data_IF_804157914154
#
_entry.id   IF_804157914154
#
_cell.length_a   1.000
_cell.length_b   1.000
_cell.length_c   1.000
_cell.angle_alpha   90.00
_cell.angle_beta   90.00
_cell.angle_gamma   90.00
#
_symmetry.space_group_name_H-M   'P 1'
#
loop_
_entity.id
_entity.type
_entity.pdbx_description
1 polymer ?
#
# COMPACT_ATOMS: atom_id res chain seq x y z
N UNK A 1 -25.77 -82.49 -40.19
CA UNK A 1 -24.36 -82.41 -39.00
C UNK A 1 -24.04 -81.01 -38.97
N UNK A 2 -23.62 -80.16 -40.11
CA UNK A 2 -23.17 -78.74 -39.76
C UNK A 2 -24.31 -77.59 -39.82
N UNK A 3 -25.13 -77.72 -39.99
CA UNK A 3 -26.43 -76.84 -39.47
C UNK A 3 -26.83 -77.35 -37.92
N UNK A 4 -26.29 -78.19 -37.68
CA UNK A 4 -26.85 -78.29 -35.77
C UNK A 4 -25.70 -78.08 -35.37
N UNK A 5 -24.49 -77.82 -35.43
CA UNK A 5 -23.68 -77.23 -34.71
C UNK A 5 -23.48 -75.62 -34.85
N UNK A 6 -23.83 -75.24 -35.98
CA UNK A 6 -23.84 -74.16 -36.07
C UNK A 6 -24.96 -73.08 -35.11
N UNK A 7 -26.27 -74.04 -35.08
CA UNK A 7 -27.07 -73.22 -33.88
C UNK A 7 -26.66 -73.77 -32.71
N UNK A 8 -26.27 -74.57 -32.18
CA UNK A 8 -25.67 -75.02 -30.88
C UNK A 8 -24.74 -73.99 -30.35
N UNK A 9 -23.88 -73.61 -31.58
CA UNK A 9 -22.81 -72.37 -31.04
C UNK A 9 -23.49 -71.23 -31.04
N UNK A 10 -24.40 -71.04 -31.91
CA UNK A 10 -25.55 -69.68 -31.94
C UNK A 10 -25.65 -69.70 -30.42
N UNK A 11 -26.44 -70.53 -29.88
CA UNK A 11 -27.31 -70.79 -28.62
C UNK A 11 -26.14 -70.37 -27.34
N UNK A 12 -25.30 -71.04 -27.34
CA UNK A 12 -23.98 -70.74 -26.71
C UNK A 12 -23.54 -69.36 -26.33
N UNK A 13 -23.08 -68.46 -27.70
CA UNK A 13 -22.95 -67.57 -27.47
C UNK A 13 -23.71 -66.52 -26.74
N UNK A 14 -24.94 -66.68 -27.08
CA UNK A 14 -26.77 -66.17 -27.00
C UNK A 14 -26.13 -66.02 -24.79
N UNK A 15 -26.06 -66.97 -24.73
CA UNK A 15 -25.66 -68.00 -23.24
C UNK A 15 -24.54 -67.00 -22.68
N UNK A 16 -23.96 -67.26 -23.39
CA UNK A 16 -22.15 -66.49 -22.77
C UNK A 16 -22.37 -64.16 -22.49
N UNK A 17 -23.19 -63.95 -23.45
CA UNK A 17 -23.65 -62.70 -23.63
C UNK A 17 -24.69 -62.20 -22.38
N UNK A 18 -25.01 -63.04 -21.54
CA UNK A 18 -26.18 -62.82 -20.59
C UNK A 18 -25.98 -63.02 -19.63
N UNK A 19 -24.16 -63.40 -19.26
CA UNK A 19 -23.68 -63.08 -17.72
C UNK A 19 -23.31 -61.45 -17.58
N UNK A 20 -24.44 -60.79 -17.64
CA UNK A 20 -24.05 -59.55 -16.91
C UNK A 20 -22.96 -60.11 -16.00
N UNK A 21 -22.00 -59.30 -16.21
CA UNK A 21 -21.19 -59.21 -14.59
C UNK A 21 -21.99 -58.56 -13.89
N UNK A 22 -22.31 -59.44 -12.70
CA UNK A 22 -22.57 -59.58 -11.32
C UNK A 22 -21.28 -59.08 -11.01
N UNK A 23 -21.25 -57.89 -10.84
CA UNK A 23 -20.28 -57.16 -9.85
C UNK A 23 -20.88 -57.76 -8.50
N UNK A 24 -19.98 -58.92 -7.81
CA UNK A 24 -20.34 -59.03 -6.38
C UNK A 24 -21.26 -58.12 -5.70
N UNK A 25 -22.81 -59.22 -5.60
CA UNK A 25 -23.65 -58.08 -4.92
C UNK A 25 -23.76 -59.01 -3.31
N UNK A 26 -22.66 -58.25 -2.71
CA UNK A 26 -21.84 -58.92 -1.66
C UNK A 26 -21.70 -57.77 -0.95
N UNK A 27 -21.20 -56.09 -1.44
CA UNK A 27 -21.20 -55.50 -0.80
C UNK A 27 -21.89 -54.25 -0.99
N UNK A 28 -22.51 -53.92 -1.69
CA UNK A 28 -23.72 -53.26 -1.66
C UNK A 28 -24.01 -52.81 -0.51
N UNK A 29 -23.57 -51.58 -0.01
CA UNK A 29 -23.70 -50.92 1.39
C UNK A 29 -22.47 -50.48 1.92
N UNK A 30 -21.03 -50.95 1.94
CA UNK A 30 -19.94 -50.20 2.42
C UNK A 30 -19.18 -49.25 1.57
N UNK A 31 -19.33 -49.02 0.51
CA UNK A 31 -18.89 -47.69 -0.63
C UNK A 31 -19.98 -46.68 0.11
N UNK A 32 -20.33 -46.23 1.06
CA UNK A 32 -20.88 -45.17 1.58
C UNK A 32 -19.91 -43.88 1.45
N UNK A 33 -20.38 -43.33 -0.21
CA UNK A 33 -19.39 -42.44 -0.52
C UNK A 33 -19.59 -41.01 0.70
N UNK A 34 -19.07 -40.95 1.51
CA UNK A 34 -18.67 -40.18 2.57
C UNK A 34 -18.50 -38.65 1.88
N UNK A 35 -19.92 -38.32 1.30
CA UNK A 35 -19.55 -37.07 1.19
C UNK A 35 -19.78 -35.75 2.39
N UNK A 36 -19.38 -36.31 3.25
CA UNK A 36 -19.09 -35.22 4.57
C UNK A 36 -18.40 -33.77 3.86
N UNK A 37 -18.79 -33.17 3.51
CA UNK A 37 -18.32 -31.76 3.18
C UNK A 37 -18.04 -31.46 4.24
N UNK A 38 -16.69 -30.96 4.61
CA UNK A 38 -16.50 -30.44 5.90
C UNK A 38 -16.75 -28.99 5.84
N UNK A 39 -16.77 -28.77 7.33
CA UNK A 39 -17.56 -27.42 7.74
C UNK A 39 -16.18 -26.93 7.61
N UNK A 40 -15.03 -26.34 7.57
CA UNK A 40 -14.05 -26.34 7.91
C UNK A 40 -12.89 -26.06 6.86
N UNK A 41 -12.12 -25.17 6.66
CA UNK A 41 -10.74 -25.71 5.39
C UNK A 41 -9.72 -25.35 6.04
N UNK A 42 -8.16 -25.94 5.94
CA UNK A 42 -7.24 -25.80 6.99
C UNK A 42 -6.56 -25.03 5.69
N UNK A 43 -6.08 -23.78 6.53
CA UNK A 43 -5.19 -22.12 5.59
C UNK A 43 -3.79 -22.54 6.50
N UNK A 44 -2.90 -23.07 5.26
CA UNK A 44 -1.19 -22.96 5.83
C UNK A 44 -0.68 -21.52 4.98
N UNK A 45 0.22 -20.77 5.99
CA UNK A 45 0.58 -19.78 5.63
C UNK A 45 2.05 -19.34 5.67
N UNK A 46 2.88 -19.44 4.33
CA UNK A 46 4.57 -19.61 4.72
C UNK A 46 5.25 -18.16 4.47
N UNK A 47 5.80 -17.70 4.54
CA UNK A 47 6.83 -16.35 4.52
C UNK A 47 8.17 -16.68 4.44
N UNK A 48 9.12 -15.88 4.12
CA UNK A 48 10.55 -15.63 3.67
C UNK A 48 10.80 -14.83 5.32
N UNK A 49 12.23 -14.25 4.93
CA UNK A 49 12.06 -13.39 5.91
C UNK A 49 12.63 -11.74 5.71
N UNK A 50 12.29 -11.58 4.63
CA UNK A 50 11.94 -10.10 3.66
C UNK A 50 10.56 -9.70 4.23
N UNK A 51 9.42 -10.28 4.94
CA UNK A 51 8.65 -9.51 5.51
C UNK A 51 7.92 -10.41 5.97
N UNK A 52 6.81 -9.83 6.77
CA UNK A 52 5.93 -10.19 7.56
C UNK A 52 3.74 -10.92 7.19
N UNK A 53 3.36 -11.69 7.41
CA UNK A 53 1.75 -11.64 7.12
C UNK A 53 0.95 -11.96 8.22
N UNK A 54 0.06 -10.56 7.59
CA UNK A 54 -1.20 -10.22 8.73
C UNK A 54 -2.49 -11.12 8.40
N UNK A 55 -3.10 -11.77 9.67
CA UNK A 55 -4.11 -12.55 9.51
C UNK A 55 -5.72 -10.98 10.14
N UNK A 56 -6.16 -10.37 9.45
CA UNK A 56 -7.16 -9.60 10.06
C UNK A 56 -6.78 -8.44 10.86
N UNK A 57 -4.99 -8.44 10.28
CA UNK A 57 -4.13 -7.22 11.39
C UNK A 57 -3.78 -7.63 12.43
N UNK A 58 -3.48 -9.37 12.67
CA UNK A 58 -2.46 -9.83 13.62
C UNK A 58 -1.73 -10.30 12.99
N UNK A 59 -0.73 -10.48 13.39
CA UNK A 59 0.55 -10.88 13.15
C UNK A 59 0.71 -12.18 13.44
N UNK A 60 0.67 -13.45 11.88
CA UNK A 60 0.79 -14.89 11.99
C UNK A 60 1.95 -15.49 11.97
N UNK A 61 2.60 -16.22 12.43
CA UNK A 61 4.23 -17.01 12.32
C UNK A 61 4.01 -17.47 10.86
N UNK A 62 5.18 -17.40 10.48
CA UNK A 62 5.54 -18.25 9.41
C UNK A 62 5.01 -19.84 9.45
N UNK A 63 4.61 -20.32 8.39
CA UNK A 63 4.26 -21.92 8.63
C UNK A 63 2.78 -21.90 9.53
N UNK A 64 2.33 -20.97 9.96
CA UNK A 64 0.76 -20.89 10.80
C UNK A 64 -0.31 -21.69 10.00
N UNK A 65 -0.87 -22.60 10.60
CA UNK A 65 -1.62 -23.44 10.55
C UNK A 65 -3.02 -22.56 11.17
N UNK A 66 -4.24 -22.42 10.71
CA UNK A 66 -5.34 -21.97 11.04
C UNK A 66 -6.62 -22.63 9.87
N UNK A 67 -7.71 -22.77 10.46
CA UNK A 67 -9.01 -23.42 9.90
C UNK A 67 -9.83 -21.56 9.68
N UNK A 68 -10.58 -21.93 8.63
CA UNK A 68 -11.71 -21.10 8.04
C UNK A 68 -12.56 -21.50 8.05
N UNK A 69 -13.91 -21.00 8.25
CA UNK A 69 -15.17 -21.80 7.75
C UNK A 69 -15.64 -21.68 6.69
N UNK A 70 -16.12 -22.84 6.14
CA UNK A 70 -16.02 -23.02 4.83
C UNK A 70 -17.59 -21.58 4.36
N UNK A 71 -17.12 -21.49 2.70
CA UNK A 71 -17.55 -19.93 2.49
C UNK A 71 -17.26 -18.92 2.97
N UNK A 72 -16.76 -18.78 4.25
CA UNK A 72 -16.47 -17.66 4.65
C UNK A 72 -15.16 -16.57 4.05
N UNK A 73 -15.12 -15.69 3.67
CA UNK A 73 -14.13 -14.69 3.81
C UNK A 73 -12.99 -15.05 4.36
N UNK A 74 -11.20 -14.80 3.98
CA UNK A 74 -9.89 -14.43 3.61
C UNK A 74 -9.50 -13.43 3.59
N UNK A 75 -8.87 -12.79 4.45
CA UNK A 75 -7.97 -11.73 4.24
C UNK A 75 -6.76 -11.18 4.82
N UNK A 76 -5.74 -11.35 3.81
CA UNK A 76 -4.33 -11.25 4.59
C UNK A 76 -3.63 -10.35 3.26
N UNK A 77 -2.76 -9.84 4.91
CA UNK A 77 -1.97 -8.22 4.55
C UNK A 77 -0.53 -8.67 4.63
N UNK A 78 0.16 -8.04 3.34
CA UNK A 78 1.50 -8.23 3.32
C UNK A 78 2.79 -7.35 3.87
N UNK A 79 3.56 -7.25 4.78
CA UNK A 79 3.96 -5.55 5.28
C UNK A 79 5.35 -6.46 4.93
N UNK A 80 6.03 -5.73 4.05
CA UNK A 80 7.40 -6.64 3.57
C UNK A 80 8.06 -4.98 4.48
N UNK A 81 9.69 -5.64 4.67
CA UNK A 81 10.85 -4.94 5.75
C UNK A 81 11.38 -3.79 4.71
N UNK A 82 12.09 -2.88 5.08
CA UNK A 82 12.62 -1.88 4.67
C UNK A 82 13.35 -2.39 3.64
N UNK A 83 13.98 -2.89 3.56
CA UNK A 83 15.01 -3.61 2.65
C UNK A 83 14.48 -4.76 1.66
N UNK A 84 13.34 -5.04 1.55
CA UNK A 84 12.60 -5.70 1.06
C UNK A 84 11.33 -5.25 0.15
N UNK A 85 10.87 -6.07 -0.48
CA UNK A 85 9.56 -6.12 -1.68
C UNK A 85 8.73 -7.03 -1.77
N UNK A 86 7.23 -7.25 -1.96
CA UNK A 86 6.57 -8.55 -1.94
C UNK A 86 6.98 -8.41 -3.58
N UNK A 87 7.75 -9.88 -3.46
CA UNK A 87 7.87 -10.12 -5.17
C UNK A 87 6.77 -11.28 -5.60
N UNK A 88 6.20 -12.25 -5.07
CA UNK A 88 5.60 -13.24 -5.66
C UNK A 88 4.36 -13.72 -4.65
N UNK A 89 3.42 -14.41 -4.60
CA UNK A 89 2.34 -15.22 -3.62
C UNK A 89 1.75 -16.26 -4.64
N UNK A 90 1.93 -17.29 -4.24
CA UNK A 90 1.17 -18.68 -4.61
C UNK A 90 -0.04 -19.39 -3.59
N UNK A 91 -0.90 -19.80 -4.69
CA UNK A 91 -1.91 -20.50 -3.43
C UNK A 91 -2.27 -22.02 -4.39
N UNK A 92 -1.67 -23.09 -3.61
CA UNK A 92 -1.56 -24.10 -3.79
C UNK A 92 -0.58 -24.80 -5.02
N UNK A 93 0.39 -23.69 -4.96
CA UNK A 93 1.46 -23.46 -6.04
C UNK A 93 1.17 -23.06 -7.47
N UNK A 94 0.34 -22.52 -7.05
CA UNK A 94 -0.56 -21.48 -8.74
C UNK A 94 -0.09 -20.05 -8.31
N UNK A 95 0.48 -18.80 -9.04
CA UNK A 95 0.55 -17.75 -8.97
C UNK A 95 -0.56 -16.69 -8.97
N UNK A 96 -0.85 -16.13 -8.06
CA UNK A 96 -1.98 -15.41 -7.21
C UNK A 96 -1.17 -13.53 -7.14
N UNK A 97 0.15 -13.72 -7.54
CA UNK A 97 0.61 -12.01 -7.62
C UNK A 97 -0.20 -11.00 -8.02
N UNK A 98 -1.26 -10.82 -9.39
CA UNK A 98 -1.95 -10.13 -9.78
C UNK A 98 -3.08 -10.13 -8.90
N UNK A 99 -3.37 -10.86 -8.16
CA UNK A 99 -4.66 -10.99 -7.52
C UNK A 99 -4.54 -9.96 -5.77
N UNK A 100 -3.27 -9.82 -5.69
CA UNK A 100 -3.42 -8.42 -4.71
C UNK A 100 -3.36 -7.57 -4.71
N UNK A 101 -4.01 -6.80 -4.09
CA UNK A 101 -4.49 -5.54 -3.91
C UNK A 101 -4.10 -4.65 -2.63
N UNK A 102 -3.71 -3.48 -3.04
CA UNK A 102 -2.82 -3.05 -1.94
C UNK A 102 -1.94 -3.71 -1.03
N UNK A 103 -1.53 -5.04 -1.64
CA UNK A 103 -0.57 -5.98 -0.87
C UNK A 103 -1.28 -6.29 0.09
N UNK A 104 -2.75 -6.45 0.08
CA UNK A 104 -3.76 -7.62 0.64
C UNK A 104 -4.21 -8.72 -0.39
N UNK A 105 -4.12 -9.99 0.08
CA UNK A 105 -4.79 -11.06 -0.43
C UNK A 105 -6.32 -11.75 0.14
N UNK A 106 -7.30 -11.14 -0.78
CA UNK A 106 -8.26 -11.44 -0.67
C UNK A 106 -9.27 -12.32 -1.72
N UNK A 107 -10.07 -13.12 -0.38
CA UNK A 107 -10.83 -14.23 -0.89
C UNK A 107 -12.06 -14.04 -0.32
N UNK A 108 -13.74 -13.96 -1.17
CA UNK A 108 -14.63 -13.40 -0.45
C UNK A 108 -15.44 -15.13 0.12
N UNK A 109 -14.58 -16.24 -0.43
CA UNK A 109 -15.11 -17.42 0.22
C UNK A 109 -14.27 -18.64 -0.04
N UNK A 110 -13.90 -19.02 1.25
CA UNK A 110 -13.22 -20.41 1.31
C UNK A 110 -13.98 -21.41 1.12
N UNK A 111 -13.01 -22.39 0.17
CA UNK A 111 -13.79 -24.02 -0.34
C UNK A 111 -13.31 -24.51 -0.61
N UNK A 112 -11.95 -24.59 -0.29
CA UNK A 112 -10.71 -25.60 -0.15
C UNK A 112 -10.08 -25.40 0.93
N UNK A 113 -8.76 -26.49 1.17
CA UNK A 113 -7.57 -26.12 1.98
C UNK A 113 -6.85 -25.48 0.72
N UNK A 114 -5.98 -24.37 1.39
CA UNK A 114 -4.80 -23.80 0.98
C UNK A 114 -3.69 -23.66 1.39
N UNK A 115 -2.45 -23.85 0.85
CA UNK A 115 -1.30 -23.66 1.44
C UNK A 115 -0.85 -22.55 0.37
N UNK A 116 -0.24 -20.99 1.15
CA UNK A 116 -0.26 -19.81 0.72
C UNK A 116 1.10 -19.59 0.93
N UNK A 117 1.83 -19.01 0.32
CA UNK A 117 3.47 -18.90 0.33
C UNK A 117 3.55 -17.17 -0.70
N UNK A 118 4.22 -16.52 0.53
CA UNK A 118 4.54 -15.01 0.15
C UNK A 118 6.10 -15.18 0.17
N UNK A 119 6.69 -14.98 -1.26
CA UNK A 119 7.76 -14.94 -1.34
C UNK A 119 8.21 -13.13 -1.27
N UNK A 120 9.17 -12.60 -0.83
CA UNK A 120 9.74 -10.97 -0.56
C UNK A 120 11.69 -11.67 -1.28
N UNK A 121 11.49 -10.52 -1.43
CA UNK A 121 12.63 -9.95 -2.57
C UNK A 121 13.61 -8.96 -1.94
N UNK A 122 14.54 -8.92 -1.50
CA UNK A 122 15.31 -7.58 -1.02
C UNK A 122 15.55 -6.49 -2.07
N UNK A 123 14.82 -5.72 -1.67
CA UNK A 123 15.75 -3.78 -2.58
C UNK A 123 17.17 -4.21 -3.06
N UNK A 124 17.80 -3.68 -3.81
CA UNK A 124 19.39 -3.44 -4.34
C UNK A 124 19.59 -1.93 -2.83
N UNK A 125 20.15 -2.72 -2.40
CA UNK A 125 20.33 -1.43 -1.36
C UNK A 125 21.06 0.04 -2.10
N UNK A 126 21.52 0.91 -1.17
CA UNK A 126 22.21 2.02 -1.45
C UNK A 126 23.64 1.53 -1.19
N UNK A 127 24.81 1.22 -2.35
CA UNK A 127 25.40 -0.21 -1.89
C UNK A 127 26.50 0.18 -0.47
N UNK A 128 26.77 -0.70 0.03
CA UNK A 128 27.98 -0.26 1.53
C UNK A 128 28.72 0.16 0.69
N UNK A 129 29.79 1.29 1.78
CA UNK A 129 30.60 1.53 1.25
C UNK A 129 32.09 0.63 1.07
N UNK A 130 31.79 0.26 -0.51
CA UNK A 130 32.90 -0.71 -1.08
C UNK A 130 34.40 -0.13 -0.69
N UNK A 131 34.97 0.43 0.47
CA UNK A 131 36.12 0.53 0.76
C UNK A 131 36.70 -0.74 -0.10
N UNK A 132 37.28 -0.42 -1.62
CA UNK A 132 38.17 -1.06 -2.60
C UNK A 132 39.68 -0.57 -1.60
N UNK A 133 40.33 -1.60 -1.80
CA UNK A 133 41.89 -1.58 -0.85
C UNK A 133 42.50 -1.09 -2.10
N UNK A 134 42.46 0.54 -1.91
CA UNK A 134 43.51 1.65 -2.94
C UNK A 134 44.66 0.80 -2.94
N UNK A 135 45.31 0.34 -3.73
CA UNK A 135 46.89 -0.05 -3.78
C UNK A 135 48.10 0.81 -2.97
N UNK A 136 48.54 0.46 -2.54
CA UNK A 136 50.04 1.29 -2.12
C UNK A 136 50.38 2.39 -2.93
N UNK A 137 50.29 4.18 -2.95
CA UNK A 137 50.30 4.82 -3.63
C UNK A 137 51.55 4.69 -2.50
N UNK A 138 52.85 4.85 -3.64
CA UNK A 138 54.40 4.88 -2.91
C UNK A 138 54.15 6.25 -2.68
N UNK A 139 55.16 6.35 -1.47
CA UNK A 139 55.12 7.65 -0.70
C UNK A 139 55.49 8.69 -0.98
N UNK A 140 55.21 10.41 -1.47
CA UNK A 140 55.62 11.47 -1.96
C UNK A 140 56.40 11.81 -0.68
N UNK A 141 57.30 12.54 -0.88
CA UNK A 141 58.29 13.27 -0.16
C UNK A 141 57.79 14.54 0.66
N UNK A 142 58.00 14.05 2.03
CA UNK A 142 57.49 15.83 2.99
C UNK A 142 57.78 16.74 2.57
N UNK A 143 56.56 18.10 2.67
CA UNK A 143 56.91 19.07 2.13
C UNK A 143 56.48 19.60 3.60
N UNK A 144 57.48 20.50 3.98
CA UNK A 144 57.81 21.49 5.37
C UNK A 144 56.61 21.87 6.22
N UNK A 145 56.59 21.68 7.43
CA UNK A 145 55.68 22.22 7.77
C UNK A 145 55.58 23.84 8.19
N UNK A 146 54.16 24.10 8.03
CA UNK A 146 53.70 25.65 8.43
C UNK A 146 52.99 25.68 9.78
N UNK A 147 53.65 26.65 10.88
CA UNK A 147 53.56 26.69 12.14
C UNK A 147 51.43 26.57 12.18
N UNK A 148 51.13 26.53 14.00
CA UNK A 148 50.04 26.22 14.01
C UNK A 148 49.48 27.18 14.59
N UNK A 149 47.83 27.40 13.86
CA UNK A 149 47.15 28.52 14.51
C UNK A 149 46.04 27.70 15.69
N UNK A 150 46.18 28.10 16.74
CA UNK A 150 45.33 28.01 17.88
C UNK A 150 43.54 27.78 17.82
N UNK A 151 42.76 26.92 18.34
CA UNK A 151 41.25 27.06 17.85
C UNK A 151 40.69 27.62 18.78
N UNK A 152 39.85 28.11 18.41
CA UNK A 152 38.90 29.17 18.92
C UNK A 152 37.26 28.42 18.88
N UNK A 153 36.42 28.22 19.18
CA UNK A 153 35.00 27.87 18.61
C UNK A 153 34.35 26.84 18.61
N UNK A 154 33.61 26.15 20.07
CA UNK A 154 32.76 24.76 20.53
C UNK A 154 31.71 25.38 19.50
N UNK A 155 31.21 24.65 18.68
CA UNK A 155 29.72 25.18 18.10
C UNK A 155 29.01 23.37 17.24
N UNK A 156 28.13 22.98 18.45
CA UNK A 156 27.29 21.88 18.01
C UNK A 156 27.07 21.08 16.64
N UNK A 157 27.10 20.29 16.68
CA UNK A 157 26.78 19.50 15.36
C UNK A 157 25.16 19.81 15.34
N UNK A 158 24.37 20.54 14.51
CA UNK A 158 23.22 20.50 14.23
C UNK A 158 23.50 20.43 12.43
N UNK A 159 23.39 19.21 11.73
CA UNK A 159 23.23 19.01 10.50
C UNK A 159 23.38 17.71 9.78
N UNK A 160 22.49 16.99 10.11
CA UNK A 160 22.12 15.53 9.47
C UNK A 160 21.52 16.03 8.09
N UNK A 161 22.82 16.10 7.14
CA UNK A 161 22.18 16.32 5.58
C UNK A 161 21.56 15.00 4.96
N UNK A 162 20.20 15.40 4.46
CA UNK A 162 19.76 14.41 3.90
C UNK A 162 20.12 13.75 2.78
N UNK A 163 20.19 11.96 2.45
CA UNK A 163 20.87 11.45 1.20
C UNK A 163 19.89 11.87 0.38
N UNK A 164 19.53 12.94 -0.73
CA UNK A 164 19.04 13.04 -1.57
C UNK A 164 19.71 12.55 -3.20
N UNK A 165 19.39 11.50 -3.48
CA UNK A 165 19.91 11.10 -4.80
C UNK A 165 21.08 10.52 -4.68
N UNK A 166 21.51 8.69 -4.79
CA UNK A 166 22.25 7.91 -5.36
C UNK A 166 22.09 7.91 -7.01
N UNK A 167 22.60 9.04 -7.28
CA UNK A 167 22.86 8.45 -8.97
C UNK A 167 23.86 6.93 -9.11
N UNK A 168 23.29 6.02 -9.34
CA UNK A 168 23.73 4.96 -9.40
C UNK A 168 24.93 4.55 -10.49
N UNK A 169 25.86 4.72 -10.04
CA UNK A 169 27.30 4.21 -10.78
C UNK A 169 26.78 2.66 -11.74
N UNK A 170 26.79 2.35 -13.09
CA UNK A 170 26.60 1.33 -13.98
C UNK A 170 25.79 0.12 -13.59
N UNK A 171 24.63 0.46 -14.65
CA UNK A 171 23.29 -1.09 -14.75
C UNK A 171 22.36 -0.49 -14.52
N UNK A 172 21.67 -0.94 -15.82
CA UNK A 172 20.01 -0.51 -15.73
C UNK A 172 18.97 -1.38 -15.30
N UNK A 173 19.66 -1.46 -13.70
CA UNK A 173 18.24 -1.77 -12.94
C UNK A 173 18.18 -0.74 -11.67
N UNK A 174 16.80 -0.42 -12.11
CA UNK A 174 15.81 0.11 -11.50
C UNK A 174 15.45 -0.78 -9.91
N UNK A 175 15.85 0.09 -9.02
CA UNK A 175 15.42 -0.22 -7.75
C UNK A 175 13.69 -0.30 -7.58
N UNK A 176 13.42 -1.79 -7.18
CA UNK A 176 12.23 -1.94 -7.56
C UNK A 176 11.34 -1.52 -6.14
N UNK A 177 12.38 -0.76 -5.66
CA UNK A 177 11.76 -0.27 -4.06
C UNK A 177 11.42 1.25 -3.80
N UNK A 178 9.79 1.87 -3.95
CA UNK A 178 10.21 2.99 -3.91
C UNK A 178 9.75 3.40 -1.77
N UNK A 179 10.73 4.92 -1.95
CA UNK A 179 11.13 5.05 -0.51
C UNK A 179 10.66 6.77 -0.54
N UNK A 180 10.13 6.39 0.30
CA UNK A 180 9.97 8.45 0.61
C UNK A 180 9.55 8.90 2.34
N UNK A 181 9.86 10.03 2.20
CA UNK A 181 9.82 10.23 3.63
C UNK A 181 8.31 10.11 4.14
N UNK A 182 8.34 9.98 5.28
CA UNK A 182 6.67 10.67 5.60
C UNK A 182 6.57 11.44 6.92
N UNK A 183 5.92 12.34 6.94
CA UNK A 183 5.25 13.51 7.79
C UNK A 183 3.52 13.43 7.91
N UNK A 184 3.42 14.59 9.16
CA UNK A 184 2.03 14.36 9.65
C UNK A 184 2.01 14.90 11.01
N UNK A 185 0.22 15.19 11.08
CA UNK A 185 0.52 15.09 12.52
C UNK A 185 -0.62 13.95 13.40
N UNK A 186 -0.10 13.66 14.61
CA UNK A 186 -0.97 12.85 15.20
C UNK A 186 -2.23 13.58 15.99
N UNK A 187 -3.17 13.01 16.11
CA UNK A 187 -4.50 13.84 16.85
C UNK A 187 -5.51 12.25 17.54
N UNK A 188 -5.49 13.07 18.76
CA UNK A 188 -7.01 12.59 19.25
C UNK A 188 -8.32 13.34 19.46
N UNK A 189 -9.45 12.94 18.19
CA UNK A 189 -10.22 12.92 18.05
C UNK A 189 -10.09 14.50 17.13
N UNK A 190 -10.32 15.68 17.99
CA UNK A 190 -9.72 16.76 17.42
C UNK A 190 -8.39 17.54 17.69
N UNK A 191 -8.17 17.47 18.68
CA UNK A 191 -6.74 17.58 19.29
C UNK A 191 -5.45 17.07 18.99
N UNK A 192 -4.71 18.15 19.10
CA UNK A 192 -3.10 17.22 18.68
C UNK A 192 -3.02 16.39 19.89
N UNK A 193 -2.09 15.16 19.25
CA UNK A 193 -1.71 14.41 20.21
C UNK A 193 -0.41 14.07 20.48
N UNK A 194 -0.14 14.86 21.04
CA UNK A 194 1.75 15.17 21.80
C UNK A 194 2.25 14.03 22.43
N UNK A 195 3.54 13.74 22.20
CA UNK A 195 4.29 12.77 22.84
C UNK A 195 3.52 11.56 22.58
N UNK A 196 2.73 11.13 21.21
CA UNK A 196 2.54 9.90 20.69
C UNK A 196 3.51 8.92 19.99
N UNK A 197 3.53 8.12 20.31
CA UNK A 197 4.39 7.13 19.93
C UNK A 197 3.70 6.20 18.48
N UNK A 198 4.26 6.36 17.34
CA UNK A 198 3.99 5.18 16.43
C UNK A 198 4.73 4.04 16.34
N UNK A 199 4.16 3.24 15.89
CA UNK A 199 4.95 1.67 15.86
C UNK A 199 4.25 1.41 14.73
N UNK A 200 5.17 1.40 13.44
CA UNK A 200 4.91 1.09 12.00
C UNK A 200 6.03 -0.45 11.97
N UNK A 201 4.92 -0.93 11.38
CA UNK A 201 5.49 -2.23 10.94
C UNK A 201 6.32 -3.19 11.48
N UNK A 202 5.49 -3.10 12.82
CA UNK A 202 5.88 -4.21 14.08
C UNK A 202 6.97 -3.39 14.43
N UNK A 203 7.50 -2.52 14.78
CA UNK A 203 8.68 -1.76 15.14
C UNK A 203 9.78 -1.48 13.84
N UNK A 204 9.43 -1.68 13.27
CA UNK A 204 10.43 -1.45 11.91
C UNK A 204 10.86 -0.19 11.73
N UNK A 205 9.76 0.37 12.28
CA UNK A 205 9.62 2.10 11.77
C UNK A 205 9.13 2.85 13.21
N UNK A 206 9.82 3.71 13.41
CA UNK A 206 9.33 4.11 15.00
C UNK A 206 9.32 5.65 14.98
N UNK A 207 8.60 6.43 15.16
CA UNK A 207 8.43 7.37 15.54
C UNK A 207 7.43 8.41 16.92
N UNK A 208 8.23 9.12 16.74
CA UNK A 208 7.41 10.30 17.96
C UNK A 208 6.33 11.43 17.99
N UNK A 209 5.68 11.69 18.23
CA UNK A 209 4.97 13.15 17.86
C UNK A 209 5.52 14.04 19.43
N UNK A 210 6.07 14.99 18.32
CA UNK A 210 6.41 16.34 18.89
C UNK A 210 5.24 17.23 19.99
N UNK A 211 5.71 18.20 20.37
CA UNK A 211 4.46 19.04 21.53
C UNK A 211 3.24 19.46 20.64
N UNK A 212 3.84 20.02 19.12
CA UNK A 212 2.85 19.93 18.09
C UNK A 212 1.97 19.34 17.56
N UNK A 213 1.92 17.92 18.23
CA UNK A 213 1.23 16.87 17.12
C UNK A 213 2.48 16.19 16.17
N UNK A 214 3.16 16.95 15.55
CA UNK A 214 3.92 16.40 14.38
C UNK A 214 4.82 15.54 14.75
N UNK A 215 4.78 14.50 13.61
CA UNK A 215 5.95 13.42 13.48
C UNK A 215 6.50 13.20 12.16
N UNK A 216 7.76 12.62 11.95
CA UNK A 216 8.88 12.50 11.09
C UNK A 216 9.21 10.87 11.24
N UNK A 217 8.91 10.50 9.53
CA UNK A 217 9.72 9.11 9.43
C UNK A 217 10.74 9.15 8.17
N UNK A 218 11.93 8.95 8.26
CA UNK A 218 12.86 8.93 7.50
C UNK A 218 12.49 8.60 6.14
N UNK A 219 12.09 7.12 6.23
CA UNK A 219 11.82 6.25 4.67
C UNK A 219 10.34 5.37 5.36
N UNK A 220 9.69 5.39 4.61
CA UNK A 220 8.49 4.61 4.28
C UNK A 220 8.67 4.27 2.88
N UNK A 221 7.42 2.96 2.57
CA UNK A 221 7.87 1.93 1.32
C UNK A 221 6.26 2.37 0.75
N UNK A 222 6.72 1.99 -0.60
CA UNK A 222 4.78 1.52 -1.20
C UNK A 222 4.86 0.28 -0.59
N UNK A 223 3.18 -0.52 -0.40
CA UNK A 223 3.06 -1.34 -0.16
C UNK A 223 1.76 -1.48 1.17
N UNK A 224 1.51 -2.75 1.57
CA UNK A 224 0.75 -2.04 3.03
C UNK A 224 1.63 -2.45 4.36
N UNK A 225 0.98 -1.45 5.48
CA UNK A 225 1.72 -1.26 6.62
C UNK A 225 0.73 -1.28 7.56
N UNK A 226 1.08 -1.25 8.55
CA UNK A 226 0.44 -1.30 10.40
C UNK A 226 1.25 -0.21 10.72
N UNK A 227 0.46 0.43 11.44
CA UNK A 227 0.97 1.20 12.51
C UNK A 227 -0.21 1.50 13.68
N UNK A 228 0.60 1.07 14.69
CA UNK A 228 0.12 1.05 16.35
C UNK A 228 0.48 2.51 16.72
N UNK A 229 -0.09 3.07 17.64
CA UNK A 229 -0.47 4.43 18.19
C UNK A 229 -0.35 4.42 19.10
N UNK A 230 0.26 4.58 20.27
CA UNK A 230 0.59 4.83 21.66
C UNK A 230 0.78 6.06 22.10
N UNK A 231 0.15 6.27 23.54
CA UNK A 231 0.10 7.30 24.19
C UNK A 231 1.90 7.56 24.99
N UNK A 232 2.35 8.52 25.77
CA UNK A 232 3.62 8.50 25.96
C UNK A 232 3.93 7.32 27.37
N UNK A 233 2.96 7.02 27.87
CA UNK A 233 3.18 6.22 28.90
C UNK A 233 3.30 4.58 28.11
N UNK A 234 2.86 4.54 27.24
CA UNK A 234 2.72 3.24 26.16
C UNK A 234 1.59 2.38 25.82
N UNK A 235 0.79 3.12 26.64
CA UNK A 235 -0.53 2.48 26.37
C UNK A 235 -1.12 2.59 25.08
N UNK A 236 -2.03 1.62 24.09
CA UNK A 236 -2.63 1.51 22.96
C UNK A 236 -3.45 2.48 23.09
N UNK A 237 -3.86 3.72 22.39
CA UNK A 237 -4.80 4.60 21.55
C UNK A 237 -5.24 3.64 20.75
N UNK A 238 -4.51 3.38 19.26
CA UNK A 238 -4.85 2.59 18.03
C UNK A 238 -4.16 1.62 17.28
N UNK A 239 -5.12 1.27 16.51
CA UNK A 239 -3.89 0.07 15.45
C UNK A 239 -4.70 -0.24 14.49
N UNK A 240 -4.23 0.54 13.53
CA UNK A 240 -5.33 0.05 12.13
C UNK A 240 -3.85 -0.32 10.83
N UNK A 241 -4.51 -0.65 9.94
CA UNK A 241 -3.71 -1.23 8.46
C UNK A 241 -3.87 0.04 7.66
N UNK A 242 -2.98 0.29 6.69
CA UNK A 242 -3.22 1.04 5.73
C UNK A 242 -2.14 0.94 4.16
N UNK A 243 -2.26 1.26 2.92
CA UNK A 243 -1.18 1.04 2.06
C UNK A 243 -0.99 2.04 1.24
N UNK A 244 0.19 2.40 0.98
CA UNK A 244 0.92 3.52 0.48
C UNK A 244 0.66 2.64 -1.13
N UNK A 245 0.11 3.59 -2.29
CA UNK A 245 -0.34 3.31 -3.35
C UNK A 245 0.36 4.40 -4.60
N UNK A 246 1.26 4.10 -4.97
CA UNK A 246 2.50 5.23 -5.86
C UNK A 246 0.99 5.24 -7.23
N UNK A 247 1.18 6.04 -8.22
CA UNK A 247 0.37 6.20 -9.25
C UNK A 247 0.95 7.45 -10.20
N UNK A 248 0.83 7.16 -11.31
CA UNK A 248 1.10 7.89 -12.95
C UNK A 248 0.19 8.65 -13.19
N UNK A 249 -1.09 8.57 -12.69
CA UNK A 249 -1.95 9.40 -12.88
C UNK A 249 -2.60 10.38 -11.77
N UNK A 250 -2.01 10.15 -10.81
CA UNK A 250 -2.42 11.10 -9.51
C UNK A 250 -1.35 11.90 -9.42
N UNK A 251 -2.31 13.30 -9.20
CA UNK A 251 -1.44 14.74 -9.15
C UNK A 251 -0.99 15.11 -7.43
N UNK A 252 -2.05 14.90 -6.49
CA UNK A 252 -1.99 15.04 -5.02
C UNK A 252 -2.08 13.74 -4.63
N UNK A 253 -2.11 13.93 -2.95
CA UNK A 253 -1.84 12.89 -2.43
C UNK A 253 -3.79 12.69 -1.72
N UNK A 254 -3.73 11.39 -2.02
CA UNK A 254 -5.47 11.14 -1.59
C UNK A 254 -5.95 10.16 -0.75
N UNK A 255 -6.25 9.92 0.01
CA UNK A 255 -6.81 9.05 1.16
C UNK A 255 -8.03 8.10 0.94
N UNK A 256 -8.18 7.28 0.64
CA UNK A 256 -9.29 6.30 -0.26
C UNK A 256 -9.50 5.45 1.50
N UNK A 257 -11.14 5.13 1.60
CA UNK A 257 -11.48 3.98 2.58
C UNK A 257 -11.94 3.12 1.62
N UNK A 258 -11.65 2.12 2.10
CA UNK A 258 -12.64 0.90 1.52
C UNK A 258 -13.40 0.35 2.35
N UNK A 259 -14.79 -0.13 1.65
CA UNK A 259 -15.88 -0.92 2.68
C UNK A 259 -15.74 -1.73 4.01
N UNK A 260 -14.76 -2.57 3.43
CA UNK A 260 -13.84 -2.92 4.62
C UNK A 260 -12.94 -2.48 5.65
N UNK A 261 -12.86 -1.21 5.61
CA UNK A 261 -12.38 -0.28 6.42
C UNK A 261 -11.06 0.06 5.86
N UNK A 262 -10.35 -0.60 5.26
CA UNK A 262 -8.69 -0.15 4.49
C UNK A 262 -8.49 0.91 4.19
N UNK A 263 -7.67 1.42 4.28
CA UNK A 263 -6.98 2.50 4.08
C UNK A 263 -6.26 2.86 3.14
N UNK A 264 -6.28 3.70 1.76
CA UNK A 264 -5.45 3.50 1.05
C UNK A 264 -4.60 4.97 0.38
N UNK A 265 -3.73 5.02 0.84
CA UNK A 265 -2.58 6.78 0.46
C UNK A 265 -2.64 6.43 -1.18
N UNK A 266 -3.29 7.06 -1.88
CA UNK A 266 -2.62 7.35 -3.51
C UNK A 266 -1.78 8.44 -3.30
N UNK A 267 -0.90 8.14 -3.80
CA UNK A 267 0.64 9.15 -4.15
C UNK A 267 1.09 9.58 -5.68
N UNK A 268 1.50 10.63 -5.66
CA UNK A 268 2.14 10.65 -7.16
C UNK A 268 3.00 9.85 -7.52
N UNK A 269 3.72 9.43 -8.43
CA UNK A 269 5.12 8.98 -8.99
C UNK A 269 6.15 10.04 -8.93
N UNK A 270 7.01 9.71 -8.14
CA UNK A 270 8.24 10.43 -7.96
C UNK A 270 7.82 11.62 -6.28
N UNK A 271 7.17 11.17 -5.44
CA UNK A 271 6.97 11.88 -4.47
C UNK A 271 7.77 11.31 -3.19
N UNK A 272 8.46 12.56 -2.92
CA UNK A 272 9.46 12.32 -2.15
C UNK A 272 9.31 12.14 -0.80
N UNK A 273 8.09 13.00 0.01
CA UNK A 273 7.56 13.33 0.82
C UNK A 273 6.17 12.32 1.20
N UNK A 274 5.34 11.85 1.63
CA UNK A 274 4.11 11.41 2.06
C UNK A 274 3.84 12.46 3.33
N UNK A 275 2.63 13.02 3.06
CA UNK A 275 2.06 13.95 4.42
C UNK A 275 0.55 13.15 4.49
N UNK A 276 0.50 12.60 5.87
CA UNK A 276 -0.21 11.88 6.65
C UNK A 276 -0.51 12.52 8.01
N UNK A 277 -2.09 12.41 8.35
CA UNK A 277 -2.17 12.72 9.61
C UNK A 277 -3.04 11.82 9.91
N UNK A 278 -2.67 10.98 11.01
CA UNK A 278 -3.19 9.81 12.13
C UNK A 278 -4.20 10.50 13.49
N UNK A 279 -6.04 10.13 12.52
CA UNK A 279 -6.28 10.78 13.54
C UNK A 279 -6.77 9.53 14.85
N UNK A 280 -6.89 9.38 15.91
CA UNK A 280 -7.02 8.63 16.88
C UNK A 280 -8.51 8.43 17.22
N UNK A 281 -9.75 7.87 16.80
CA UNK A 281 -11.01 7.82 17.38
C UNK A 281 -11.18 7.16 18.91
N UNK A 282 -12.53 7.70 19.17
CA UNK A 282 -12.53 7.12 20.66
C UNK A 282 -12.87 5.69 20.92
N UNK A 283 -13.31 4.89 20.00
CA UNK A 283 -13.23 3.36 19.71
C UNK A 283 -12.05 2.91 19.28
N UNK A 284 -11.45 3.55 19.75
CA UNK A 284 -9.59 2.57 19.25
C UNK A 284 -9.28 3.26 17.94
N UNK A 285 -10.16 2.97 16.58
CA UNK A 285 -9.90 2.70 15.54
C UNK A 285 -8.81 4.41 15.05
N UNK A 286 -8.26 4.02 13.79
CA UNK A 286 -7.49 5.27 13.53
C UNK A 286 -8.14 5.82 11.97
N UNK A 287 -8.27 7.00 11.55
CA UNK A 287 -8.83 7.41 10.67
C UNK A 287 -7.17 8.03 10.01
N UNK A 288 -6.77 7.84 8.78
CA UNK A 288 -5.81 8.70 7.99
C UNK A 288 -6.72 9.62 6.78
N UNK A 289 -6.14 10.67 6.73
CA UNK A 289 -6.45 11.61 6.26
C UNK A 289 -5.17 12.54 5.07
N UNK A 290 -5.53 12.98 4.49
CA UNK A 290 -3.91 13.54 3.50
C UNK A 290 -3.25 14.93 4.69
N UNK A 291 -2.12 14.77 5.23
CA UNK A 291 -1.54 15.71 5.84
C UNK A 291 -1.18 17.04 4.80
N UNK A 292 -1.06 18.45 5.59
CA UNK A 292 -0.86 19.04 4.66
C UNK A 292 0.48 19.36 5.07
N UNK A 293 1.47 20.18 4.07
CA UNK A 293 2.80 20.28 4.35
C UNK A 293 2.94 21.36 4.80
N UNK A 294 3.28 21.49 5.95
CA UNK A 294 3.64 22.86 6.41
C UNK A 294 5.09 23.69 5.90
N UNK A 295 4.77 24.65 5.04
CA UNK A 295 5.73 25.57 5.09
C UNK A 295 6.39 25.89 5.80
N UNK A 296 8.17 25.29 5.81
CA UNK A 296 8.99 25.81 6.80
C UNK A 296 9.03 26.96 6.72
N UNK A 297 9.67 27.97 7.48
CA UNK A 297 9.30 28.87 7.17
C UNK A 297 10.56 29.67 6.84
N UNK A 298 10.72 30.02 5.27
CA UNK A 298 11.58 30.20 4.72
C UNK A 298 12.91 31.31 5.98
N UNK A 299 13.80 31.00 6.02
CA UNK A 299 14.51 31.60 6.91
C UNK A 299 14.77 33.10 6.41
N UNK A 300 14.11 33.93 6.86
CA UNK A 300 14.56 35.24 6.67
C UNK A 300 15.81 35.73 6.92
N UNK A 301 16.85 36.14 5.58
CA UNK A 301 18.11 36.02 5.98
C UNK A 301 17.99 37.91 6.14
N UNK A 302 18.67 38.24 7.03
CA UNK A 302 18.94 39.39 7.78
C UNK A 302 18.85 40.50 7.11
N UNK A 303 18.02 41.43 6.61
CA UNK A 303 17.78 42.39 5.53
C UNK A 303 18.57 43.39 6.46
N UNK A 304 20.12 43.72 6.10
CA UNK A 304 21.22 44.89 6.33
C UNK A 304 20.46 46.08 5.86
N UNK A 305 19.86 46.81 6.73
CA UNK A 305 19.16 47.92 6.63
C UNK A 305 20.42 48.80 5.29
N UNK A 306 19.62 49.30 4.74
CA UNK A 306 20.19 50.30 3.24
C UNK A 306 20.32 51.66 4.10
N UNK A 307 21.72 52.08 3.59
CA UNK A 307 22.34 53.15 4.14
C UNK A 307 21.54 54.39 3.40
N UNK A 308 21.24 55.62 4.30
CA UNK A 308 20.39 57.39 3.72
C UNK A 308 21.43 57.04 2.86
N UNK A 309 21.18 57.40 1.42
CA UNK A 309 21.85 58.82 0.68
C UNK A 309 20.45 58.78 -0.38
N UNK A 310 19.99 60.16 -0.11
CA UNK A 310 18.21 60.49 -0.72
C UNK A 310 18.66 60.39 -2.43
N UNK A 311 17.70 60.45 -2.87
CA UNK A 311 16.49 61.17 -4.20
C UNK A 311 15.51 60.73 -3.71
N UNK A 312 14.07 61.47 -4.26
CA UNK A 312 12.71 61.41 -4.46
C UNK A 312 12.37 60.53 -5.73
N UNK A 313 11.66 59.29 -5.33
CA UNK A 313 11.50 58.73 -6.26
C UNK A 313 10.04 58.80 -7.25
N UNK A 314 9.91 59.12 -8.10
CA UNK A 314 8.74 60.06 -8.95
C UNK A 314 8.18 58.65 -9.72
N UNK A 315 6.91 58.16 -9.21
CA UNK A 315 6.23 57.11 -9.90
C UNK A 315 6.96 55.88 -10.74
N UNK A 316 6.05 54.64 -9.78
CA UNK A 316 5.49 53.99 -10.67
C UNK A 316 4.50 52.76 -9.93
N UNK A 317 3.29 52.50 -10.92
CA UNK A 317 1.94 52.49 -10.21
C UNK A 317 2.20 50.29 -10.33
N UNK A 318 2.22 49.96 -9.06
CA UNK A 318 2.02 48.56 -8.88
C UNK A 318 0.58 48.36 -9.58
N UNK A 319 0.80 47.70 -10.33
CA UNK A 319 -0.66 46.88 -11.16
C UNK A 319 -0.50 45.35 -10.70
N UNK A 320 -1.18 44.95 -9.42
CA UNK A 320 -1.31 43.23 -9.14
C UNK A 320 -1.56 42.99 -10.69
N UNK A 321 -0.86 41.92 -11.17
CA UNK A 321 -1.42 40.95 -12.28
C UNK A 321 -1.88 39.66 -11.44
N UNK A 322 -2.86 39.86 -10.79
CA UNK A 322 -4.07 38.53 -10.70
C UNK A 322 -5.16 39.02 -11.02
N UNK A 323 -5.28 39.75 -12.34
CA UNK A 323 -6.41 39.15 -13.41
C UNK A 323 -6.26 39.06 -14.55
N UNK A 324 -5.34 38.70 -14.94
CA UNK A 324 -5.12 38.70 -17.11
C UNK A 324 -5.31 36.86 -17.37
N UNK A 325 -6.11 36.17 -16.67
CA UNK A 325 -6.40 35.25 -17.15
C UNK A 325 -7.83 34.94 -17.90
N UNK A 326 -8.67 36.23 -17.64
CA UNK A 326 -9.76 35.94 -18.08
C UNK A 326 -10.23 36.87 -19.53
N UNK A 327 -9.02 37.58 -20.03
CA UNK A 327 -9.13 38.71 -20.86
C UNK A 327 -9.10 38.14 -22.19
N UNK A 328 -8.41 37.02 -22.13
CA UNK A 328 -7.52 36.77 -23.81
C UNK A 328 -8.39 35.36 -24.55
N UNK A 329 -9.58 34.80 -23.61
CA UNK A 329 -10.36 34.20 -24.87
C UNK A 329 -11.34 33.88 -24.38
N UNK A 330 -12.56 34.71 -24.93
CA UNK A 330 -13.86 34.80 -24.25
C UNK A 330 -14.43 33.55 -24.32
N UNK A 331 -14.39 32.80 -25.91
CA UNK A 331 -14.76 31.92 -26.77
C UNK A 331 -14.25 30.63 -25.50
N UNK A 332 -13.10 30.26 -24.73
CA UNK A 332 -12.98 29.32 -24.19
C UNK A 332 -13.58 29.44 -22.74
N UNK A 333 -13.78 30.05 -21.86
CA UNK A 333 -14.86 30.55 -21.27
C UNK A 333 -16.09 30.64 -21.47
N UNK A 334 -16.73 30.55 -22.78
CA UNK A 334 -17.93 30.26 -22.69
C UNK A 334 -18.20 28.54 -22.82
N UNK A 335 -17.08 28.13 -23.22
CA UNK A 335 -17.32 26.43 -23.41
C UNK A 335 -17.32 25.69 -22.35
N UNK A 336 -16.05 26.21 -21.30
CA UNK A 336 -16.48 25.47 -19.49
C UNK A 336 -17.58 25.95 -19.05
N UNK A 337 -18.37 27.43 -19.40
CA UNK A 337 -19.73 26.90 -19.10
C UNK A 337 -20.72 26.20 -19.81
N UNK A 338 -20.41 26.14 -20.58
CA UNK A 338 -22.09 25.23 -21.18
C UNK A 338 -21.23 23.81 -21.07
N UNK A 339 -20.07 23.59 -20.75
CA UNK A 339 -19.86 21.76 -20.52
C UNK A 339 -20.25 21.71 -19.06
N UNK A 340 -20.23 22.92 -18.19
CA UNK A 340 -20.75 22.54 -16.27
C UNK A 340 -22.16 22.27 -16.75
N UNK A 341 -23.25 23.45 -17.60
CA UNK A 341 -24.55 23.08 -17.41
C UNK A 341 -25.17 22.08 -18.32
N UNK A 342 -23.93 21.27 -19.05
CA UNK A 342 -24.73 19.99 -19.80
C UNK A 342 -24.44 18.76 -18.41
N UNK A 343 -22.97 18.99 -17.61
CA UNK A 343 -22.94 17.97 -16.47
C UNK A 343 -24.28 17.88 -15.22
N UNK A 344 -24.61 19.48 -15.18
CA UNK A 344 -25.51 19.62 -14.10
C UNK A 344 -27.66 18.66 -15.13
N UNK A 345 -27.64 19.25 -16.47
CA UNK A 345 -28.81 18.66 -16.44
C UNK A 345 -28.56 17.09 -16.85
N UNK A 346 -27.22 15.92 -17.19
CA UNK A 346 -27.52 14.77 -17.17
C UNK A 346 -27.70 14.38 -15.82
N UNK A 347 -27.34 15.19 -15.00
CA UNK A 347 -27.40 14.83 -13.57
C UNK A 347 -28.98 14.60 -13.50
N UNK A 348 -29.70 15.66 -13.60
CA UNK A 348 -30.96 16.14 -13.26
C UNK A 348 -32.24 15.00 -14.62
N UNK A 349 -30.95 15.10 -15.68
CA UNK A 349 -32.01 13.41 -16.29
C UNK A 349 -32.02 12.37 -15.78
N UNK A 350 -30.70 11.96 -15.32
CA UNK A 350 -30.40 10.63 -14.64
C UNK A 350 -31.48 10.41 -13.32
N UNK A 351 -31.13 11.51 -12.48
CA UNK A 351 -32.53 11.46 -11.34
C UNK A 351 -33.98 11.01 -12.00
N UNK A 352 -34.40 12.07 -12.89
CA UNK A 352 -35.91 11.64 -14.03
C UNK A 352 -35.84 10.41 -13.84
N UNK A 353 -34.73 9.67 -14.97
CA UNK A 353 -35.18 8.44 -15.37
C UNK A 353 -35.06 7.06 -14.28
N UNK A 354 -34.81 7.69 -12.95
CA UNK A 354 -35.02 6.93 -11.90
C UNK A 354 -36.38 6.90 -11.45
N UNK A 355 -36.57 8.36 -10.97
CA UNK A 355 -38.04 8.56 -10.31
C UNK A 355 -39.07 7.06 -11.47
N UNK A 356 -38.57 7.54 -12.76
CA UNK A 356 -39.92 7.36 -13.94
C UNK A 356 -40.02 5.78 -13.75
N UNK A 357 -38.47 5.31 -13.46
CA UNK A 357 -38.56 3.71 -13.51
C UNK A 357 -38.72 3.10 -11.82
N UNK A 358 -38.70 3.98 -10.99
CA UNK A 358 -39.51 3.20 -9.68
C UNK A 358 -41.49 3.56 -9.89
N UNK A 359 -41.43 4.31 -10.63
CA UNK A 359 -43.32 4.45 -10.91
C UNK A 359 -43.64 3.60 -11.68
N UNK A 360 -43.05 3.01 -12.72
CA UNK A 360 -43.32 1.94 -13.33
C UNK A 360 -43.65 0.64 -12.88
N UNK A 361 -42.15 0.39 -11.77
CA UNK A 361 -42.36 -1.09 -10.78
C UNK A 361 -43.62 -1.06 -9.42
N UNK A 362 -44.42 0.22 -9.43
CA UNK A 362 -45.49 0.10 -8.71
C UNK A 362 -46.76 0.45 -8.60
N UNK A 363 -46.84 0.09 -9.95
CA UNK A 363 -48.23 -0.30 -10.56
C UNK A 363 -49.06 -1.15 -10.07
N UNK A 364 -50.16 -1.68 -9.67
CA UNK A 364 -51.10 -2.97 -9.24
C UNK A 364 -51.10 -3.54 -11.04
N UNK A 365 -50.82 -4.54 -11.01
CA UNK A 365 -51.50 -5.15 -12.35
C UNK A 365 -52.68 -6.00 -11.52
N UNK A 366 -53.60 -4.97 -12.44
CA UNK A 366 -54.87 -5.57 -12.71
C UNK A 366 -55.64 -6.42 -13.59
#
# INVERSE_FOLDING_TARGET
MKKACSVLLSVLLIFTMQLCVFAEAGEIGKTQLKTVVPNTHEITVTYNDGGYVLKDGNLIASGAKFAVDRFDSLSLGAVAKLDSHLERVTVNGKDYTDKLQYGMLRFDSVTTDMNIVFTFKKCFGPTEPTTNPTEPTEPTRPTEPTAPTDPSGTTNPSGTTNPSGTTNPGGDHEDPCVRMGMKGNVYRGKNLFPGAKLDIDLGEIKAEAGKDGAYSVDVIKDGFHVVTITDENGEVAGKTTFSVSVSDTATETTVIKLDDGSQIAVVPKGTNTLWLDFVVNDDGTITIVPGTPVEEPTSEVPVTKPSDSGNPIMNNPVISKTGELIRENPLAAAAVFLCGLSLIFFIILRKKRKDDEEEENTKPVC
#
